data_IF_826762402226
#
_entry.id   IF_826762402226
#
_cell.length_a   1.000
_cell.length_b   1.000
_cell.length_c   1.000
_cell.angle_alpha   90.00
_cell.angle_beta   90.00
_cell.angle_gamma   90.00
#
_symmetry.space_group_name_H-M   'P 1'
#
loop_
_entity.id
_entity.type
_entity.pdbx_description
1 polymer ?
#
# COMPACT_ATOMS: atom_id res chain seq x y z
N UNK A 1 -9.58 20.26 -0.55
CA UNK A 1 -8.26 19.68 -1.04
C UNK A 1 -7.94 18.36 -0.55
N UNK A 2 -7.11 17.40 -1.26
CA UNK A 2 -7.26 16.09 -1.21
C UNK A 2 -5.47 16.28 -1.17
N UNK A 3 -4.62 15.69 0.26
CA UNK A 3 -3.60 15.78 0.72
C UNK A 3 -3.04 13.87 0.36
N UNK A 4 -2.30 13.67 0.37
CA UNK A 4 -1.38 12.07 0.48
C UNK A 4 -0.12 12.82 1.54
N UNK A 5 -0.26 11.77 2.41
CA UNK A 5 0.96 12.07 3.68
C UNK A 5 1.09 10.96 4.15
N UNK A 6 2.83 10.74 4.76
CA UNK A 6 2.65 9.64 5.83
C UNK A 6 1.84 9.63 7.14
N UNK A 7 0.97 8.93 8.20
CA UNK A 7 0.59 8.48 9.12
C UNK A 7 1.48 9.21 10.26
N UNK A 8 0.68 10.27 11.25
CA UNK A 8 1.68 10.55 12.53
C UNK A 8 0.57 9.60 13.00
N UNK A 9 1.02 8.78 13.70
CA UNK A 9 0.37 7.83 14.87
C UNK A 9 -0.35 8.41 16.11
N UNK A 10 -0.07 9.72 16.74
CA UNK A 10 -0.48 9.94 17.46
C UNK A 10 -1.41 11.03 17.26
N UNK A 11 -1.08 12.17 16.29
CA UNK A 11 -1.72 13.04 15.46
C UNK A 11 -3.36 12.30 15.03
N UNK A 12 -2.83 11.09 14.64
CA UNK A 12 -3.99 11.14 13.23
C UNK A 12 -4.80 9.63 14.43
N UNK A 13 -4.76 9.23 15.20
CA UNK A 13 -5.38 7.74 16.36
C UNK A 13 -7.07 8.08 16.11
N UNK A 14 -7.65 9.24 16.23
CA UNK A 14 -8.50 9.75 16.55
C UNK A 14 -9.29 9.41 14.79
N UNK A 15 -8.42 9.93 14.21
CA UNK A 15 -9.44 10.27 12.85
C UNK A 15 -9.11 8.52 11.54
N UNK A 16 -8.20 7.86 12.39
CA UNK A 16 -8.02 6.44 11.87
C UNK A 16 -9.14 5.11 12.56
N UNK A 17 -9.09 5.79 13.72
CA UNK A 17 -10.40 5.20 14.83
C UNK A 17 -11.36 5.03 13.65
N UNK A 18 -12.23 6.61 13.69
CA UNK A 18 -13.34 6.82 12.70
C UNK A 18 -13.12 6.01 10.91
N UNK A 19 -11.98 5.92 10.73
CA UNK A 19 -11.81 5.25 9.12
C UNK A 19 -12.27 3.97 9.09
N UNK A 20 -11.84 3.29 10.51
CA UNK A 20 -11.63 2.03 10.39
C UNK A 20 -12.73 1.30 10.99
N UNK A 21 -13.91 1.99 11.73
CA UNK A 21 -15.17 1.69 12.49
C UNK A 21 -15.92 1.61 10.85
N UNK A 22 -15.78 2.56 10.14
CA UNK A 22 -16.54 2.78 8.65
C UNK A 22 -16.49 1.35 7.82
N UNK A 23 -15.43 0.42 8.07
CA UNK A 23 -14.94 -0.52 7.26
C UNK A 23 -15.67 -2.22 8.34
N UNK A 24 -17.07 -2.17 8.57
CA UNK A 24 -17.58 -3.56 9.26
C UNK A 24 -16.63 -4.81 9.08
N UNK A 25 -15.53 -4.87 10.09
CA UNK A 25 -15.26 -6.45 10.30
C UNK A 25 -14.42 -6.73 9.73
N UNK A 26 -12.96 -6.54 9.86
CA UNK A 26 -11.99 -7.75 9.31
C UNK A 26 -10.52 -7.10 9.60
N UNK A 27 -10.85 -5.06 9.43
CA UNK A 27 -9.32 -4.72 9.66
C UNK A 27 -9.72 -4.03 11.48
N UNK A 28 -8.43 -4.57 11.72
CA UNK A 28 -8.17 -3.66 13.11
C UNK A 28 -7.03 -2.07 12.97
N UNK A 29 -7.14 -1.08 14.12
CA UNK A 29 -6.41 -0.18 14.05
C UNK A 29 -4.74 -1.02 13.81
N UNK A 30 -4.71 -1.63 15.24
CA UNK A 30 -3.79 -2.64 14.95
C UNK A 30 -3.26 -3.24 13.90
N UNK A 31 -3.92 -3.86 13.04
CA UNK A 31 -3.30 -4.45 11.88
C UNK A 31 -2.65 -3.36 11.04
N UNK A 32 -3.45 -2.12 11.20
CA UNK A 32 -2.63 -0.88 10.18
C UNK A 32 -1.20 -0.52 11.14
N UNK A 33 -1.32 -0.03 12.31
CA UNK A 33 -0.33 0.70 13.23
C UNK A 33 0.75 -0.66 13.27
N UNK A 34 0.74 -2.05 13.11
CA UNK A 34 1.87 -2.72 12.76
C UNK A 34 2.48 -2.69 11.74
N UNK A 35 2.33 -1.72 10.86
CA UNK A 35 3.13 -1.78 9.64
C UNK A 35 4.31 -0.17 9.72
N UNK A 36 5.19 -0.71 9.21
CA UNK A 36 6.35 0.08 9.22
C UNK A 36 6.39 1.58 8.67
N UNK A 37 5.28 1.24 7.41
CA UNK A 37 5.52 2.56 6.36
C UNK A 37 3.19 2.40 6.65
N UNK A 38 3.28 3.46 6.99
CA UNK A 38 1.61 3.80 6.49
C UNK A 38 1.59 5.35 6.17
N UNK A 39 0.88 5.37 4.82
CA UNK A 39 0.25 6.25 4.29
C UNK A 39 -1.29 7.17 4.00
N UNK A 40 -1.99 8.26 4.27
CA UNK A 40 -2.84 8.40 4.30
C UNK A 40 -3.65 9.13 2.89
N UNK A 41 -4.58 9.43 2.67
CA UNK A 41 -5.42 10.32 1.71
C UNK A 41 -6.35 10.64 2.47
N UNK A 42 -6.16 11.97 2.93
CA UNK A 42 -6.84 13.21 3.82
C UNK A 42 -7.86 14.18 2.73
N UNK A 43 -9.07 14.13 2.94
CA UNK A 43 -10.48 15.31 2.31
C UNK A 43 -10.55 15.95 3.88
N UNK A 44 -10.21 17.54 3.97
CA UNK A 44 -10.48 17.99 5.01
C UNK A 44 -9.97 17.58 6.91
N UNK A 45 -11.06 17.21 7.24
CA UNK A 45 -9.91 16.81 8.68
C UNK A 45 -10.47 15.20 8.61
N UNK A 46 -10.89 14.68 7.32
CA UNK A 46 -10.90 13.40 7.19
C UNK A 46 -10.18 12.74 6.39
N UNK A 47 -9.69 11.13 6.94
CA UNK A 47 -9.42 10.10 6.44
C UNK A 47 -10.21 9.59 5.35
N UNK A 48 -9.66 9.66 3.74
CA UNK A 48 -10.96 9.11 2.49
C UNK A 48 -10.01 7.88 1.80
N UNK A 49 -8.78 7.39 2.46
CA UNK A 49 -7.88 6.20 2.06
C UNK A 49 -6.38 6.29 2.84
N UNK A 50 -6.47 4.53 3.05
CA UNK A 50 -5.15 4.24 3.64
C UNK A 50 -4.36 3.56 3.02
N UNK A 51 -2.77 3.14 2.97
CA UNK A 51 -2.20 2.14 2.31
C UNK A 51 -0.97 2.01 3.62
N UNK A 52 -1.26 0.22 3.75
CA UNK A 52 0.09 0.55 4.72
C UNK A 52 1.23 -0.88 4.40
N UNK A 53 2.63 -0.69 4.27
CA UNK A 53 3.24 -1.74 3.89
C UNK A 53 4.16 -2.00 5.23
N UNK A 54 4.87 -3.28 4.96
CA UNK A 54 6.13 -3.79 5.72
C UNK A 54 7.45 -3.81 5.19
N UNK A 55 8.45 -3.66 5.68
CA UNK A 55 9.88 -3.25 5.28
C UNK A 55 10.94 -4.65 5.67
N UNK A 56 11.43 -5.20 4.29
CA UNK A 56 12.29 -5.86 4.72
C UNK A 56 12.91 -6.04 4.25
N UNK A 57 14.88 -4.91 4.58
CA UNK A 57 15.95 -5.28 3.73
C UNK A 57 15.84 -4.11 2.55
N UNK A 58 15.65 -5.06 1.61
CA UNK A 58 15.54 -4.71 0.06
C UNK A 58 14.80 -4.52 -0.69
N UNK A 59 13.37 -5.27 0.22
CA UNK A 59 11.83 -4.96 -0.25
C UNK A 59 11.04 -4.93 -0.08
N UNK A 60 9.46 -4.65 -0.26
CA UNK A 60 8.61 -4.89 1.13
C UNK A 60 7.10 -5.07 0.75
N UNK A 61 6.47 -5.44 1.71
CA UNK A 61 5.48 -6.05 1.41
C UNK A 61 3.87 -4.97 1.76
N UNK A 62 3.04 -4.65 1.01
CA UNK A 62 2.00 -3.96 0.40
C UNK A 62 0.77 -4.59 1.42
N UNK A 63 0.82 -4.30 2.50
CA UNK A 63 -0.50 -5.18 3.12
C UNK A 63 -1.91 -5.24 2.74
N UNK A 64 -1.79 -3.68 2.50
CA UNK A 64 -3.39 -3.42 2.60
C UNK A 64 -3.52 -1.72 1.49
N UNK A 65 -4.29 -1.37 0.74
CA UNK A 65 -4.72 -0.11 0.09
C UNK A 65 -6.52 -0.07 0.02
N UNK A 66 -7.01 1.28 0.67
CA UNK A 66 -8.45 1.14 1.39
C UNK A 66 -8.57 2.62 0.55
N UNK A 67 -9.55 2.82 -0.62
CA UNK A 67 -10.41 3.93 -0.28
C UNK A 67 -11.90 4.08 0.02
N UNK A 68 -12.70 5.24 0.71
CA UNK A 68 -13.35 5.06 1.17
C UNK A 68 -14.49 4.80 -0.23
N UNK A 69 -15.65 4.22 -0.27
CA UNK A 69 -16.52 3.56 -1.18
C UNK A 69 -17.07 4.89 -1.96
N UNK A 70 -17.71 5.90 -1.27
CA UNK A 70 -17.83 6.86 -1.95
C UNK A 70 -16.46 7.60 -2.49
N UNK A 71 -15.56 7.61 -2.34
CA UNK A 71 -14.43 8.42 -2.78
C UNK A 71 -13.91 7.11 -4.41
N UNK A 72 -14.47 6.24 -4.12
CA UNK A 72 -13.52 5.70 -5.48
C UNK A 72 -14.08 6.07 -7.05
N UNK A 73 -13.11 5.36 -7.88
CA UNK A 73 -13.31 5.86 -8.63
C UNK A 73 -12.51 7.64 -9.47
N UNK A 74 -12.16 8.36 -8.35
CA UNK A 74 -11.79 9.22 -8.54
C UNK A 74 -9.74 9.67 -8.50
N UNK A 75 -9.21 8.15 -8.88
CA UNK A 75 -7.93 7.92 -9.01
C UNK A 75 -6.89 8.20 -7.77
N UNK A 76 -7.84 8.10 -6.47
CA UNK A 76 -7.66 8.21 -5.30
C UNK A 76 -6.63 7.26 -4.94
N UNK A 77 -6.71 5.84 -4.92
CA UNK A 77 -5.94 4.82 -4.82
C UNK A 77 -4.60 5.01 -5.45
N UNK A 78 -4.66 5.35 -7.34
CA UNK A 78 -3.35 5.78 -7.97
C UNK A 78 -2.70 6.50 -7.23
N UNK A 79 -2.83 7.75 -6.92
CA UNK A 79 -2.12 8.37 -6.05
C UNK A 79 -1.59 8.15 -4.80
N UNK A 80 -2.44 7.79 -3.99
CA UNK A 80 -2.17 6.69 -2.87
C UNK A 80 -0.81 5.92 -2.89
N UNK A 81 -1.40 5.09 -3.54
CA UNK A 81 -0.58 3.84 -3.99
C UNK A 81 1.36 4.38 -4.42
N UNK A 82 1.06 5.72 -5.70
CA UNK A 82 2.40 6.18 -6.20
C UNK A 82 2.86 7.20 -4.72
N UNK A 83 2.20 7.46 -3.99
CA UNK A 83 3.02 8.26 -2.93
C UNK A 83 3.75 7.03 -2.07
N UNK A 84 3.18 6.28 -1.69
CA UNK A 84 4.08 5.34 -0.69
C UNK A 84 5.01 4.52 -1.80
N UNK A 85 4.64 4.15 -3.12
CA UNK A 85 5.79 3.63 -3.90
C UNK A 85 7.02 4.61 -3.80
N UNK A 86 6.72 5.52 -3.94
CA UNK A 86 7.78 6.95 -4.26
C UNK A 86 8.94 6.86 -2.74
N UNK A 87 8.12 6.93 -1.61
CA UNK A 87 8.82 6.83 -0.29
C UNK A 87 9.95 5.51 -0.07
N UNK A 88 8.78 3.91 -0.49
CA UNK A 88 9.78 2.84 -0.43
C UNK A 88 11.51 3.04 -1.59
N UNK A 89 10.95 3.77 -2.84
CA UNK A 89 12.39 3.82 -3.74
C UNK A 89 12.83 4.62 -3.14
N UNK A 90 13.08 5.74 -2.59
CA UNK A 90 14.06 6.84 -1.68
C UNK A 90 14.43 6.05 -1.20
N UNK A 91 13.74 4.90 0.31
CA UNK A 91 14.52 4.32 1.13
C UNK A 91 15.33 3.21 0.52
N UNK A 92 16.10 3.17 -1.12
CA UNK A 92 16.14 2.43 -1.72
C UNK A 92 15.24 0.73 -1.90
N UNK A 93 14.58 0.49 -1.62
CA UNK A 93 13.67 -0.45 -1.85
C UNK A 93 13.60 -0.80 -3.11
N UNK A 94 13.75 -1.84 -3.95
CA UNK A 94 13.99 -2.66 -5.35
C UNK A 94 11.95 -2.64 -5.81
N UNK A 95 12.08 -3.87 -4.56
CA UNK A 95 10.75 -4.19 -5.21
C UNK A 95 9.57 -4.56 -3.67
N UNK A 96 8.59 -4.07 -4.72
CA UNK A 96 6.93 -4.46 -3.72
C UNK A 96 6.55 -5.49 -3.79
N UNK A 97 5.99 -6.52 -3.16
CA UNK A 97 5.05 -7.21 -3.02
C UNK A 97 3.98 -7.20 -2.76
N UNK A 98 2.53 -8.02 -3.39
CA UNK A 98 1.25 -8.07 -2.58
C UNK A 98 0.59 -9.33 -2.33
N UNK A 99 -0.04 -9.62 -1.29
CA UNK A 99 -0.84 -11.24 -1.08
C UNK A 99 -1.89 -11.28 -1.42
N UNK A 100 -2.49 -9.41 -2.25
CA UNK A 100 -4.02 -9.05 -2.44
C UNK A 100 -3.62 -9.06 -4.15
N UNK A 101 -3.96 -10.62 -4.47
CA UNK A 101 -4.42 -10.02 -6.09
C UNK A 101 -5.79 -9.02 -6.92
N UNK A 102 -5.37 -7.93 -6.79
CA UNK A 102 -5.95 -6.92 -7.16
C UNK A 102 -6.39 -6.28 -8.93
N UNK A 103 -7.08 -6.30 -9.76
CA UNK A 103 -7.27 -6.09 -10.98
C UNK A 103 -6.58 -4.12 -10.73
N UNK A 104 -7.10 -3.40 -9.38
CA UNK A 104 -6.11 -2.32 -9.64
C UNK A 104 -5.28 -2.42 -9.61
N UNK A 105 -4.31 -3.38 -8.55
CA UNK A 105 -2.88 -3.26 -8.68
C UNK A 105 -2.03 -3.24 -10.26
N UNK A 106 -2.60 -4.71 -10.84
CA UNK A 106 -2.15 -5.02 -12.43
C UNK A 106 -2.32 -4.49 -12.89
N UNK A 107 -3.51 -3.17 -12.90
CA UNK A 107 -3.76 -2.15 -13.61
C UNK A 107 -2.63 -1.10 -13.45
N UNK A 108 -2.14 -0.32 -12.66
CA UNK A 108 -0.87 0.35 -11.79
C UNK A 108 0.33 -0.29 -12.22
N UNK A 109 0.24 -1.66 -12.64
CA UNK A 109 2.11 -2.09 -13.46
C UNK A 109 2.45 -3.24 -12.20
N UNK A 110 1.24 -3.99 -11.29
CA UNK A 110 2.27 -4.64 -10.79
C UNK A 110 1.56 -5.83 -11.28
N UNK A 111 2.96 -6.98 -11.46
CA UNK A 111 2.65 -8.17 -12.13
C UNK A 111 2.41 -9.28 -10.84
N UNK A 112 2.24 -10.72 -11.65
CA UNK A 112 1.73 -11.86 -11.22
C UNK A 112 3.27 -12.44 -11.28
N UNK A 113 3.44 -13.22 -10.26
CA UNK A 113 4.91 -13.66 -9.97
C UNK A 113 4.18 -14.97 -9.35
N UNK A 114 5.24 -16.23 -9.08
CA UNK A 114 5.42 -17.75 -8.39
C UNK A 114 6.52 -17.11 -7.64
N UNK A 115 6.35 -17.00 -5.85
CA UNK A 115 7.50 -16.91 -5.17
C UNK A 115 8.10 -18.01 -4.69
N UNK A 116 9.67 -17.19 -5.38
CA UNK A 116 10.71 -18.83 -4.55
C UNK A 116 10.39 -19.29 -2.94
N UNK A 117 11.10 -20.01 -2.69
CA UNK A 117 11.29 -20.21 -1.24
C UNK A 117 11.90 -19.26 -0.50
N UNK A 118 12.92 -18.60 -1.00
CA UNK A 118 13.63 -17.46 -0.11
C UNK A 118 12.44 -16.71 0.08
N UNK A 119 11.57 -16.03 -1.17
CA UNK A 119 10.92 -14.98 -0.41
C UNK A 119 9.60 -15.55 -0.04
N UNK A 120 9.30 -16.44 0.20
CA UNK A 120 7.85 -17.05 0.78
C UNK A 120 8.89 -17.11 2.24
N UNK A 121 9.80 -17.65 2.55
CA UNK A 121 10.48 -17.33 4.10
C UNK A 121 10.40 -16.11 4.37
N UNK A 122 10.67 -15.26 3.82
CA UNK A 122 11.20 -13.99 3.95
C UNK A 122 10.44 -12.95 4.23
N UNK A 123 9.22 -13.06 4.13
CA UNK A 123 8.19 -12.28 3.73
C UNK A 123 6.25 -13.22 4.45
N UNK A 124 6.77 -14.36 4.99
CA UNK A 124 5.92 -15.06 5.34
C UNK A 124 4.77 -15.34 4.77
N UNK A 125 4.97 -16.10 3.07
CA UNK A 125 4.06 -16.67 2.33
C UNK A 125 3.75 -17.54 2.32
N UNK A 126 2.51 -18.32 1.58
CA UNK A 126 2.04 -19.73 2.06
C UNK A 126 2.63 -19.93 0.66
N UNK A 127 3.21 -21.43 0.61
CA UNK A 127 3.57 -22.67 -0.60
C UNK A 127 2.87 -22.00 -1.59
N UNK A 128 3.00 -22.06 -2.82
CA UNK A 128 2.39 -22.02 -3.97
C UNK A 128 1.10 -21.16 -4.16
N UNK A 129 1.07 -19.93 -3.04
CA UNK A 129 0.07 -18.91 -3.29
C UNK A 129 0.62 -17.87 -4.46
N UNK A 130 -0.26 -17.64 -5.41
CA UNK A 130 0.38 -16.50 -6.34
C UNK A 130 0.40 -15.23 -5.70
N UNK A 131 1.15 -14.41 -5.98
CA UNK A 131 1.31 -12.65 -5.49
C UNK A 131 1.93 -11.95 -6.26
N UNK A 132 1.76 -10.47 -5.93
CA UNK A 132 1.38 -9.50 -7.58
C UNK A 132 3.53 -9.05 -6.69
N UNK A 133 4.05 -8.49 -7.69
CA UNK A 133 5.49 -8.03 -7.99
C UNK A 133 5.10 -6.75 -8.52
N UNK A 134 5.53 -5.22 -7.65
CA UNK A 134 6.30 -4.44 -8.43
C UNK A 134 7.66 -3.94 -8.44
N UNK A 135 8.53 -4.02 -9.47
CA UNK A 135 9.55 -3.53 -9.26
C UNK A 135 9.87 -2.09 -9.61
N UNK A 136 10.11 -1.09 -8.55
CA UNK A 136 10.27 0.23 -8.66
C UNK A 136 11.21 0.86 -9.49
N UNK A 137 12.09 0.45 -9.90
CA UNK A 137 12.52 0.96 -11.04
C UNK A 137 12.47 1.08 -12.62
N UNK A 138 11.55 0.15 -12.48
CA UNK A 138 10.78 0.18 -13.69
C UNK A 138 9.22 0.62 -13.54
N UNK A 139 9.11 0.95 -12.92
CA UNK A 139 7.38 1.40 -12.18
C UNK A 139 7.92 3.20 -12.61
N UNK A 140 8.90 4.15 -12.13
CA UNK A 140 9.23 5.22 -11.82
C UNK A 140 9.80 5.38 -13.45
N UNK A 141 10.94 4.64 -14.15
CA UNK A 141 10.97 4.79 -15.26
C UNK A 141 10.23 5.02 -16.68
N UNK A 142 8.53 4.67 -16.24
CA UNK A 142 7.71 4.54 -17.30
C UNK A 142 7.40 5.65 -17.12
N UNK A 143 7.66 6.72 -16.44
CA UNK A 143 6.94 8.40 -16.77
C UNK A 143 7.72 8.69 -17.27
N UNK A 144 8.65 8.66 -18.02
CA UNK A 144 9.64 9.29 -19.03
C UNK A 144 9.34 9.31 -20.70
N UNK A 145 8.55 8.45 -21.15
CA UNK A 145 8.02 8.18 -22.27
C UNK A 145 6.78 9.35 -22.99
N UNK A 146 6.89 10.14 -23.53
CA UNK A 146 5.90 11.18 -24.02
C UNK A 146 4.97 10.82 -24.83
#
# INVERSE_FOLDING_TARGET
>A
MIIARELNKEKDKHKLETFVKIFNSKLTIEDILSNDLIYIMQSGEKIVGITAAMIYDDKSLLNLIIINKEERNSKLGDGLLRSILNKLEKEGIKKVYSKVISEFLIKEGFKKVKPNTKLINDLSIKENTDILECNLETFFSKCCNE
#
